data_IF_768618998108
#
_entry.id   IF_768618998108
#
_cell.length_a   1.000
_cell.length_b   1.000
_cell.length_c   1.000
_cell.angle_alpha   90.00
_cell.angle_beta   90.00
_cell.angle_gamma   90.00
#
_symmetry.space_group_name_H-M   'P 1'
#
loop_
_entity.id
_entity.type
_entity.pdbx_description
1 polymer ?
#
# COMPACT_ATOMS: atom_id res chain seq x y z
N UNK A 1 84.69 -31.01 -18.87
CA UNK A 1 83.59 -31.87 -18.34
C UNK A 1 83.21 -30.88 -16.69
N UNK A 2 82.56 -30.32 -16.83
CA UNK A 2 81.86 -29.61 -15.80
C UNK A 2 80.24 -30.17 -15.46
N UNK A 3 79.87 -30.79 -14.96
CA UNK A 3 78.37 -30.91 -15.16
C UNK A 3 77.59 -30.13 -14.20
N UNK A 4 76.62 -29.10 -14.57
CA UNK A 4 75.91 -28.37 -13.94
C UNK A 4 74.73 -29.23 -13.25
N UNK A 5 74.58 -29.33 -11.52
CA UNK A 5 73.20 -29.85 -11.41
C UNK A 5 72.44 -29.11 -11.44
N UNK A 6 71.20 -29.10 -12.13
CA UNK A 6 69.76 -28.31 -11.78
C UNK A 6 68.57 -29.03 -10.74
N UNK A 7 69.11 -28.42 -9.47
CA UNK A 7 68.28 -28.93 -9.13
C UNK A 7 66.84 -28.69 -8.74
N UNK A 8 65.33 -29.26 -9.74
CA UNK A 8 64.31 -29.05 -9.90
C UNK A 8 63.69 -29.18 -8.70
N UNK A 9 63.40 -28.31 -8.07
CA UNK A 9 62.14 -28.12 -6.70
C UNK A 9 60.83 -27.99 -7.48
N UNK A 10 60.59 -29.32 -7.76
CA UNK A 10 58.77 -29.60 -8.26
C UNK A 10 58.00 -28.93 -6.68
N UNK A 11 57.74 -27.58 -6.89
CA UNK A 11 56.86 -26.36 -6.12
C UNK A 11 55.68 -27.17 -6.45
N UNK A 12 54.82 -28.47 -5.55
CA UNK A 12 54.07 -28.98 -5.79
C UNK A 12 52.65 -28.09 -5.09
N UNK A 13 51.98 -27.08 -6.16
CA UNK A 13 51.08 -26.46 -5.82
C UNK A 13 50.14 -27.05 -5.50
N UNK A 14 49.28 -27.86 -4.55
CA UNK A 14 48.24 -28.32 -4.09
C UNK A 14 47.50 -27.47 -3.95
N UNK A 15 46.23 -27.54 -5.31
CA UNK A 15 44.85 -27.10 -5.20
C UNK A 15 44.46 -26.77 -3.95
N UNK A 16 44.38 -25.98 -2.73
CA UNK A 16 43.40 -26.01 -1.30
C UNK A 16 42.03 -26.26 -2.39
N UNK A 17 41.58 -27.36 -2.01
CA UNK A 17 40.42 -27.99 -1.95
C UNK A 17 39.36 -26.76 -0.42
N UNK A 18 38.73 -26.01 -1.06
CA UNK A 18 38.28 -25.04 0.20
C UNK A 18 36.90 -25.65 0.86
N UNK A 19 36.77 -26.79 1.28
CA UNK A 19 35.96 -27.22 1.95
C UNK A 19 35.39 -26.72 3.20
N UNK A 20 34.70 -27.26 3.44
CA UNK A 20 33.94 -26.58 4.63
C UNK A 20 34.49 -27.26 6.10
N UNK A 21 34.94 -26.21 6.94
CA UNK A 21 35.65 -27.04 8.48
C UNK A 21 34.75 -27.08 9.71
N UNK A 22 35.13 -28.30 10.16
CA UNK A 22 33.96 -28.17 11.57
C UNK A 22 35.05 -27.70 12.44
N UNK A 23 34.97 -26.94 12.74
CA UNK A 23 36.03 -26.27 13.93
C UNK A 23 35.51 -26.55 14.98
N UNK A 24 34.26 -27.39 15.59
CA UNK A 24 34.48 -27.46 17.00
C UNK A 24 33.19 -28.52 17.44
N UNK A 25 32.72 -29.51 18.00
CA UNK A 25 31.96 -30.20 18.15
C UNK A 25 31.75 -31.02 17.13
N UNK A 26 30.53 -31.83 16.77
CA UNK A 26 29.97 -32.85 15.75
C UNK A 26 29.14 -32.52 14.88
N UNK A 27 29.86 -31.83 13.88
CA UNK A 27 29.01 -31.24 12.81
C UNK A 27 28.29 -32.31 11.69
N UNK A 28 28.32 -33.64 12.11
CA UNK A 28 27.96 -34.79 11.36
C UNK A 28 26.27 -35.28 11.51
N UNK A 29 26.26 -35.54 13.67
CA UNK A 29 25.25 -35.75 13.96
C UNK A 29 25.77 -35.15 15.96
N UNK A 30 25.23 -33.94 16.08
CA UNK A 30 25.60 -33.75 17.28
C UNK A 30 25.42 -31.91 17.13
N UNK A 31 25.88 -31.49 18.05
CA UNK A 31 26.44 -30.00 18.37
C UNK A 31 27.50 -29.87 17.69
N UNK A 32 27.61 -29.29 16.63
CA UNK A 32 28.93 -28.87 16.11
C UNK A 32 28.83 -27.26 15.15
N UNK A 33 29.98 -26.29 14.90
CA UNK A 33 30.34 -25.40 14.60
C UNK A 33 31.17 -25.47 13.21
N UNK A 34 30.81 -25.36 12.17
CA UNK A 34 30.94 -25.21 10.50
C UNK A 34 31.67 -24.20 10.29
N UNK A 35 32.85 -23.55 9.52
CA UNK A 35 32.77 -22.58 8.81
C UNK A 35 33.03 -23.22 7.42
N UNK A 36 32.73 -22.34 6.16
CA UNK A 36 32.96 -22.92 5.05
C UNK A 36 33.31 -21.69 4.36
N UNK A 37 34.01 -22.23 3.44
CA UNK A 37 34.99 -21.36 2.21
C UNK A 37 34.77 -19.61 1.71
N UNK A 38 33.43 -19.54 1.53
CA UNK A 38 33.24 -18.34 1.89
C UNK A 38 33.37 -17.23 3.26
N UNK A 39 34.12 -18.00 4.80
CA UNK A 39 33.84 -17.09 5.67
C UNK A 39 32.44 -17.47 6.33
N UNK A 40 31.50 -17.58 5.82
CA UNK A 40 30.28 -18.22 6.57
C UNK A 40 30.03 -18.77 7.60
N UNK A 41 29.42 -18.75 8.69
CA UNK A 41 29.80 -19.71 9.67
C UNK A 41 27.80 -20.35 10.19
N UNK A 42 28.02 -21.65 10.47
CA UNK A 42 27.01 -22.38 11.00
C UNK A 42 27.52 -22.81 12.42
N UNK A 43 26.47 -22.75 13.74
CA UNK A 43 26.72 -23.47 15.09
C UNK A 43 25.40 -23.63 15.23
N UNK A 44 24.99 -25.14 15.64
CA UNK A 44 23.75 -25.72 15.99
C UNK A 44 23.86 -27.01 15.48
N UNK A 45 22.52 -27.34 15.54
CA UNK A 45 22.61 -29.29 15.45
C UNK A 45 22.65 -29.34 14.37
N UNK A 46 23.53 -30.97 14.71
CA UNK A 46 23.47 -31.53 12.86
C UNK A 46 23.21 -32.97 12.97
N UNK A 47 22.52 -33.39 11.84
CA UNK A 47 22.01 -34.87 11.58
C UNK A 47 22.56 -35.15 10.45
N UNK A 48 22.78 -36.57 10.07
CA UNK A 48 23.14 -36.98 8.40
C UNK A 48 23.95 -36.11 7.78
N UNK A 49 24.83 -35.06 8.37
CA UNK A 49 25.57 -34.12 7.95
C UNK A 49 24.88 -32.93 6.91
N UNK A 50 23.48 -32.92 8.22
CA UNK A 50 22.46 -31.74 7.40
C UNK A 50 22.32 -30.97 8.54
N UNK A 51 22.16 -29.85 8.51
CA UNK A 51 21.55 -29.14 9.72
C UNK A 51 20.04 -28.95 9.87
N UNK A 52 19.90 -29.39 11.15
CA UNK A 52 18.92 -29.56 11.63
C UNK A 52 18.17 -28.80 13.23
N UNK A 53 17.10 -28.77 13.29
CA UNK A 53 16.51 -28.46 14.89
C UNK A 53 17.25 -26.75 14.76
N UNK A 54 17.93 -26.65 16.47
CA UNK A 54 17.95 -25.08 16.64
C UNK A 54 19.65 -24.51 15.71
N UNK A 55 19.74 -23.26 15.47
CA UNK A 55 21.12 -23.13 15.15
C UNK A 55 20.99 -21.69 15.07
N UNK A 56 22.44 -21.16 14.87
CA UNK A 56 22.73 -19.62 14.67
C UNK A 56 23.66 -20.19 13.22
N UNK A 57 23.32 -19.31 12.21
CA UNK A 57 24.06 -18.98 10.89
C UNK A 57 24.38 -17.67 10.52
N UNK A 58 25.64 -16.97 10.68
CA UNK A 58 26.12 -15.83 10.73
C UNK A 58 27.20 -16.04 9.05
N UNK A 59 26.46 -15.22 8.07
CA UNK A 59 26.73 -14.55 7.23
C UNK A 59 28.04 -13.73 6.98
N UNK A 60 29.09 -13.79 6.13
CA UNK A 60 30.62 -12.84 5.82
C UNK A 60 29.88 -11.11 5.64
N UNK A 61 28.82 -11.10 4.80
CA UNK A 61 27.82 -9.74 4.91
C UNK A 61 27.86 -9.13 6.34
N UNK A 62 27.87 -10.09 7.10
CA UNK A 62 27.31 -9.59 8.32
C UNK A 62 25.76 -9.76 9.07
N UNK A 63 25.16 -10.34 8.34
CA UNK A 63 23.77 -11.14 8.29
C UNK A 63 23.78 -12.21 9.35
N UNK A 64 22.63 -12.27 10.12
CA UNK A 64 22.68 -13.53 11.18
C UNK A 64 20.87 -14.49 11.03
N UNK A 65 21.00 -15.32 11.27
CA UNK A 65 19.86 -16.05 11.60
C UNK A 65 19.99 -17.03 12.52
N UNK A 66 19.05 -16.91 13.39
CA UNK A 66 19.08 -17.57 14.94
C UNK A 66 17.60 -18.34 14.85
N UNK A 67 17.37 -19.71 14.47
CA UNK A 67 16.42 -20.17 14.79
C UNK A 67 16.18 -21.44 13.75
N UNK A 68 15.19 -22.10 13.35
CA UNK A 68 14.89 -23.55 13.50
C UNK A 68 15.44 -23.73 11.80
N UNK A 69 15.90 -24.91 11.75
CA UNK A 69 16.58 -25.53 10.37
C UNK A 69 15.92 -27.04 10.45
N UNK A 70 15.73 -27.22 9.26
CA UNK A 70 15.37 -28.32 8.64
C UNK A 70 16.05 -28.87 7.34
N UNK A 71 16.78 -30.30 6.70
CA UNK A 71 17.50 -30.17 6.00
C UNK A 71 17.99 -29.17 5.31
N UNK A 72 19.28 -28.97 5.98
CA UNK A 72 19.86 -27.72 5.77
C UNK A 72 19.42 -26.07 5.18
N UNK A 73 18.10 -26.02 5.54
CA UNK A 73 17.58 -25.13 5.18
C UNK A 73 16.80 -24.35 6.56
N UNK A 74 16.69 -22.81 6.53
CA UNK A 74 15.72 -22.25 7.71
C UNK A 74 14.09 -22.85 7.65
N UNK A 75 13.59 -23.15 8.39
CA UNK A 75 12.55 -23.83 8.53
C UNK A 75 11.97 -23.72 10.36
N UNK A 76 10.39 -23.16 10.30
CA UNK A 76 9.70 -23.00 11.32
C UNK A 76 10.38 -21.71 11.64
N UNK A 77 10.00 -21.59 13.14
CA UNK A 77 10.28 -20.28 13.83
C UNK A 77 11.55 -19.06 13.68
N UNK A 78 12.53 -18.26 13.21
CA UNK A 78 13.52 -18.01 13.51
C UNK A 78 13.60 -16.17 13.34
N UNK A 79 14.77 -15.72 13.86
CA UNK A 79 15.40 -14.48 13.72
C UNK A 79 16.42 -14.14 12.56
N UNK A 80 16.03 -12.92 11.23
CA UNK A 80 17.28 -12.38 10.72
C UNK A 80 17.44 -11.57 10.97
N UNK A 81 18.35 -10.93 11.30
CA UNK A 81 18.87 -9.77 11.09
C UNK A 81 20.08 -9.40 10.38
N UNK A 82 19.85 -8.11 9.95
CA UNK A 82 20.57 -7.94 8.60
C UNK A 82 21.50 -6.79 9.67
N UNK A 83 22.75 -6.48 8.55
CA UNK A 83 23.56 -5.39 9.05
C UNK A 83 23.08 -3.82 9.70
N UNK A 84 22.08 -3.60 9.18
CA UNK A 84 21.61 -1.82 9.47
C UNK A 84 20.75 -2.38 10.84
N UNK A 85 20.74 -3.23 11.16
CA UNK A 85 19.84 -4.10 11.65
C UNK A 85 18.07 -3.60 11.49
N UNK A 86 17.75 -3.90 10.05
CA UNK A 86 16.64 -4.35 9.79
C UNK A 86 16.91 -5.75 10.38
N UNK A 87 15.28 -6.60 10.71
CA UNK A 87 15.31 -7.57 11.45
C UNK A 87 14.13 -8.31 10.86
N UNK A 88 13.92 -9.44 10.25
CA UNK A 88 12.41 -10.34 10.65
C UNK A 88 12.57 -11.14 11.88
N UNK A 89 11.20 -11.40 12.07
CA UNK A 89 10.87 -12.22 13.53
C UNK A 89 9.85 -13.07 12.95
N UNK A 90 9.74 -14.61 12.80
CA UNK A 90 9.05 -15.26 12.54
C UNK A 90 8.82 -16.52 11.79
N UNK A 91 7.96 -16.99 11.22
CA UNK A 91 8.25 -18.38 10.49
C UNK A 91 8.88 -18.40 8.99
N UNK A 92 9.77 -19.66 8.86
CA UNK A 92 10.33 -19.16 7.74
C UNK A 92 10.00 -21.41 7.26
N UNK A 93 9.82 -21.62 5.97
CA UNK A 93 9.84 -22.43 5.03
C UNK A 93 10.41 -22.46 3.73
N UNK A 94 11.42 -23.91 3.81
CA UNK A 94 12.79 -23.53 2.87
C UNK A 94 13.11 -22.37 2.29
N UNK A 95 13.89 -21.48 3.91
CA UNK A 95 14.83 -20.58 3.10
C UNK A 95 13.49 -19.38 3.09
N UNK A 96 12.46 -19.34 3.01
CA UNK A 96 11.65 -18.19 2.94
C UNK A 96 10.88 -18.03 4.24
N UNK A 97 10.62 -16.52 4.24
CA UNK A 97 9.60 -15.90 5.13
C UNK A 97 8.28 -16.61 4.71
N UNK A 98 7.44 -17.21 5.37
CA UNK A 98 6.14 -17.58 5.20
C UNK A 98 5.54 -17.83 6.29
N UNK A 99 4.18 -18.11 6.41
CA UNK A 99 2.93 -18.01 7.53
C UNK A 99 3.33 -16.86 8.85
N UNK A 100 3.14 -16.55 10.24
CA UNK A 100 3.25 -15.47 10.75
C UNK A 100 4.96 -14.58 10.51
N UNK A 101 4.71 -13.20 10.88
CA UNK A 101 6.40 -12.66 10.86
C UNK A 101 5.73 -10.79 11.11
N UNK A 102 6.87 -10.56 11.65
CA UNK A 102 7.10 -9.07 11.99
C UNK A 102 8.45 -8.49 11.31
N UNK A 103 8.78 -7.78 10.23
CA UNK A 103 9.49 -7.28 9.51
C UNK A 103 9.40 -6.10 9.89
N UNK A 104 10.73 -5.79 10.33
CA UNK A 104 11.09 -4.27 11.40
C UNK A 104 12.39 -3.70 10.48
N UNK A 105 12.42 -2.54 9.71
CA UNK A 105 13.38 -1.68 8.97
C UNK A 105 14.30 -0.91 9.31
N UNK A 106 15.43 -0.62 9.06
CA UNK A 106 16.11 0.02 10.10
C UNK A 106 15.75 1.53 9.89
N UNK A 107 14.85 2.00 9.07
CA UNK A 107 14.31 3.59 8.84
C UNK A 107 13.17 3.80 9.97
N UNK A 108 12.22 2.27 10.48
CA UNK A 108 11.12 2.41 11.07
C UNK A 108 10.01 1.94 10.37
N UNK A 109 10.13 1.79 9.85
CA UNK A 109 9.20 0.94 9.12
C UNK A 109 8.74 -0.52 9.67
N UNK A 110 7.45 -0.62 9.78
CA UNK A 110 7.29 -2.17 10.09
C UNK A 110 6.21 -3.06 9.23
N UNK A 111 6.15 -4.08 9.10
CA UNK A 111 5.04 -5.17 8.57
C UNK A 111 4.94 -6.19 9.70
N UNK A 112 3.85 -6.19 9.98
CA UNK A 112 3.30 -7.90 10.96
C UNK A 112 2.18 -8.32 10.44
N UNK A 113 2.33 -9.23 9.81
CA UNK A 113 1.45 -9.67 9.32
C UNK A 113 1.87 -11.42 8.47
N UNK A 114 1.26 -11.91 7.59
CA UNK A 114 1.02 -13.20 6.70
C UNK A 114 2.16 -13.19 5.34
N UNK A 115 3.39 -14.06 5.86
CA UNK A 115 4.13 -14.55 4.53
C UNK A 115 4.33 -15.99 3.52
N UNK A 116 3.99 -15.32 2.45
CA UNK A 116 4.33 -16.44 1.71
C UNK A 116 5.32 -16.32 0.60
N UNK A 117 6.30 -17.63 0.88
CA UNK A 117 7.10 -17.61 -0.61
C UNK A 117 8.53 -16.33 -0.45
N UNK A 118 8.92 -15.69 0.91
CA UNK A 118 9.27 -14.51 0.78
C UNK A 118 8.49 -13.45 1.01
N UNK A 119 7.42 -13.04 0.58
CA UNK A 119 6.50 -11.82 0.45
C UNK A 119 5.43 -11.45 1.62
N UNK A 120 4.84 -10.71 1.35
CA UNK A 120 3.34 -10.03 2.24
C UNK A 120 2.32 -11.01 1.24
N UNK A 121 1.40 -11.58 2.28
CA UNK A 121 0.51 -12.27 1.20
C UNK A 121 -0.36 -12.67 2.47
N UNK A 122 -1.92 -12.25 2.04
CA UNK A 122 -3.04 -12.49 3.14
C UNK A 122 -3.29 -11.52 4.36
N UNK A 123 -3.33 -11.29 5.38
CA UNK A 123 -3.91 -10.03 6.23
C UNK A 123 -2.02 -9.48 6.64
N UNK A 124 -2.26 -8.60 7.07
CA UNK A 124 -1.03 -7.87 7.73
C UNK A 124 -1.60 -6.24 8.09
N UNK A 125 -0.45 -5.67 8.94
CA UNK A 125 -0.67 -4.12 9.28
C UNK A 125 0.78 -4.05 8.61
N UNK A 126 1.32 -2.79 7.95
CA UNK A 126 1.95 -1.86 7.41
C UNK A 126 2.33 -0.31 8.13
N UNK A 127 3.14 -0.48 8.93
CA UNK A 127 3.39 1.18 9.60
C UNK A 127 4.07 1.62 9.21
N UNK A 128 4.47 2.92 8.43
CA UNK A 128 5.45 4.01 8.08
C UNK A 128 6.10 4.58 9.06
N UNK A 129 7.26 4.72 9.25
CA UNK A 129 7.91 5.80 9.62
C UNK A 129 7.47 7.10 10.08
N UNK A 130 6.62 7.48 9.03
CA UNK A 130 6.25 8.90 9.19
C UNK A 130 4.53 8.61 10.17
N UNK A 131 4.05 7.32 10.68
CA UNK A 131 2.92 7.33 11.47
C UNK A 131 1.90 6.99 10.38
N UNK A 132 1.81 7.03 9.23
CA UNK A 132 1.40 6.26 8.24
C UNK A 132 1.10 4.72 8.24
N UNK A 133 -0.23 4.33 8.29
CA UNK A 133 -0.45 2.88 8.14
C UNK A 133 -1.35 2.34 7.30
N UNK A 134 -1.41 0.94 7.25
CA UNK A 134 -2.37 0.49 6.29
C UNK A 134 -2.54 -1.01 6.92
N UNK A 135 -4.12 -1.12 7.46
CA UNK A 135 -4.49 -2.74 7.99
C UNK A 135 -5.18 -3.28 7.03
N UNK A 136 -4.54 -4.79 6.68
CA UNK A 136 -5.85 -5.02 5.31
C UNK A 136 -5.16 -6.22 4.44
N UNK A 137 -5.80 -6.38 3.61
CA UNK A 137 -5.72 -7.40 3.17
C UNK A 137 -3.71 -7.46 2.13
N UNK A 138 -3.05 -7.94 1.67
CA UNK A 138 -1.53 -8.14 0.92
C UNK A 138 -1.82 -9.09 -0.13
N UNK A 139 -1.16 -9.05 -1.36
CA UNK A 139 -0.66 -9.91 -2.57
C UNK A 139 0.47 -9.87 -2.84
N UNK A 140 1.53 -10.56 -2.88
CA UNK A 140 2.37 -10.89 -3.73
C UNK A 140 2.90 -8.99 -3.40
N UNK A 141 3.26 -8.87 -2.30
CA UNK A 141 3.88 -7.37 -1.76
C UNK A 141 3.17 -6.27 -2.06
N UNK A 142 1.71 -6.30 -2.34
CA UNK A 142 0.73 -4.92 -2.71
C UNK A 142 -0.52 -5.32 -1.45
N UNK A 143 -0.95 -4.21 -1.37
CA UNK A 143 -1.85 -4.07 -0.90
C UNK A 143 -3.15 -4.42 -1.97
N UNK A 144 -4.33 -5.26 -1.66
CA UNK A 144 -4.81 -6.34 -2.42
C UNK A 144 -6.74 -7.08 -1.95
N UNK A 145 -7.29 -6.33 -2.22
CA UNK A 145 -8.16 -6.89 -1.36
C UNK A 145 -9.05 -5.86 -0.56
N UNK A 146 -9.23 -5.66 0.60
CA UNK A 146 -10.35 -5.06 1.43
C UNK A 146 -9.15 -4.46 2.18
N UNK A 147 -8.72 -3.31 2.72
CA UNK A 147 -8.48 -2.56 3.99
C UNK A 147 -8.45 -1.01 4.29
N UNK A 148 -7.84 -0.77 5.87
CA UNK A 148 -8.13 0.57 6.25
C UNK A 148 -6.74 1.54 6.07
N UNK A 149 -6.08 2.17 5.36
CA UNK A 149 -5.11 3.26 5.37
C UNK A 149 -5.15 4.93 5.89
N UNK A 150 -4.68 5.22 6.81
CA UNK A 150 -4.97 5.72 7.65
C UNK A 150 -3.18 6.74 7.59
N UNK A 151 -3.89 8.05 6.77
CA UNK A 151 -2.45 8.81 6.32
C UNK A 151 -1.82 9.70 7.81
N UNK A 152 -0.55 10.08 7.44
CA UNK A 152 0.01 10.66 8.77
C UNK A 152 -0.48 12.38 8.85
N UNK A 153 -1.13 12.41 7.87
CA UNK A 153 -1.92 14.09 7.82
C UNK A 153 -3.45 13.68 8.78
N UNK A 154 -3.99 12.69 8.67
CA UNK A 154 -5.26 12.03 9.65
C UNK A 154 -6.11 11.96 8.52
N UNK A 155 -5.88 11.93 7.12
CA UNK A 155 -6.94 11.12 5.88
C UNK A 155 -6.78 9.87 6.54
N UNK A 156 -8.43 9.15 6.42
CA UNK A 156 -8.51 7.52 6.68
C UNK A 156 -9.54 7.25 5.19
N UNK A 157 -8.60 6.06 4.50
CA UNK A 157 -9.29 5.71 3.79
C UNK A 157 -9.65 4.26 4.31
N UNK A 158 -10.81 3.61 3.84
CA UNK A 158 -11.48 2.15 4.50
C UNK A 158 -12.12 2.09 2.88
N UNK A 159 -11.78 0.84 2.18
CA UNK A 159 -12.28 0.35 0.75
C UNK A 159 -11.27 -0.66 0.37
N UNK A 160 -11.61 -1.12 -1.39
CA UNK A 160 -10.91 -2.16 -1.88
C UNK A 160 -9.20 -1.42 -2.76
N UNK A 161 -8.75 -2.15 -2.81
CA UNK A 161 -7.32 -1.96 -2.89
C UNK A 161 -7.03 -2.78 -4.44
N UNK A 162 -6.36 -2.76 -5.44
CA UNK A 162 -6.27 -3.64 -5.94
C UNK A 162 -4.78 -3.12 -6.43
N UNK A 163 -3.73 -3.83 -6.97
CA UNK A 163 -1.92 -4.17 -7.06
C UNK A 163 -2.09 -2.58 -6.21
N UNK A 164 -2.02 -2.44 -5.22
CA UNK A 164 -1.54 -0.97 -4.47
C UNK A 164 -2.35 0.33 -4.40
N UNK A 165 -3.30 0.04 -5.39
CA UNK A 165 -4.02 1.28 -5.76
C UNK A 165 -5.61 1.08 -4.68
N UNK A 166 -6.41 2.30 -4.66
CA UNK A 166 -7.75 2.60 -4.04
C UNK A 166 -8.44 1.85 -5.03
N UNK A 167 -9.37 1.57 -5.05
CA UNK A 167 -9.90 0.53 -6.75
C UNK A 167 -11.57 0.25 -6.25
N UNK A 168 -12.45 0.29 -6.69
CA UNK A 168 -13.92 -0.49 -6.32
C UNK A 168 -14.90 1.10 -5.20
N UNK A 169 -15.54 0.35 -4.27
CA UNK A 169 -15.85 1.05 -3.35
C UNK A 169 -15.27 1.51 -2.85
N UNK A 170 -15.28 2.80 -1.55
CA UNK A 170 -14.30 3.25 -0.84
C UNK A 170 -15.09 4.57 0.40
N UNK A 171 -14.75 4.44 0.99
CA UNK A 171 -15.14 5.80 2.51
C UNK A 171 -13.78 6.63 2.29
N UNK A 172 -13.41 7.41 2.32
CA UNK A 172 -12.90 8.60 2.48
C UNK A 172 -12.61 9.29 3.89
N UNK A 173 -12.54 9.46 4.55
CA UNK A 173 -12.62 10.75 6.10
C UNK A 173 -11.26 11.63 6.09
N UNK A 174 -11.56 12.84 5.82
CA UNK A 174 -10.30 14.13 6.36
C UNK A 174 -10.33 14.52 7.58
N UNK A 175 -9.34 15.02 7.54
CA UNK A 175 -9.00 15.74 8.76
C UNK A 175 -10.11 17.00 9.31
N UNK A 176 -10.77 17.56 8.34
CA UNK A 176 -11.45 18.79 8.21
C UNK A 176 -13.26 18.09 8.51
N UNK A 177 -13.40 16.43 8.94
CA UNK A 177 -14.50 16.02 8.34
C UNK A 177 -15.10 16.08 7.62
N UNK A 178 -14.75 16.02 6.18
CA UNK A 178 -15.30 15.99 5.12
C UNK A 178 -15.21 14.21 4.80
N UNK A 179 -16.30 13.82 3.91
CA UNK A 179 -16.41 12.81 4.26
C UNK A 179 -17.05 12.35 2.56
N UNK A 180 -15.70 11.33 2.37
CA UNK A 180 -16.29 11.07 0.49
C UNK A 180 -16.95 9.26 0.64
N UNK A 181 -17.81 9.13 0.02
CA UNK A 181 -18.25 7.56 -0.21
C UNK A 181 -18.79 7.12 -1.61
N UNK A 182 -17.74 6.86 -2.36
CA UNK A 182 -18.05 6.27 -3.89
C UNK A 182 -17.35 5.22 -4.33
N UNK A 183 -17.08 5.47 -5.89
CA UNK A 183 -16.28 4.51 -6.40
C UNK A 183 -14.76 5.42 -6.87
N UNK A 184 -13.65 4.59 -6.67
CA UNK A 184 -12.44 4.78 -6.99
C UNK A 184 -11.89 4.19 -7.99
N UNK A 185 -11.27 4.48 -8.79
CA UNK A 185 -10.15 4.08 -9.91
C UNK A 185 -8.89 4.47 -9.85
N UNK A 186 -7.99 3.16 -10.30
CA UNK A 186 -6.38 3.88 -9.88
C UNK A 186 -6.11 5.38 -9.03
N UNK A 187 -6.91 5.66 -7.69
CA UNK A 187 -6.66 6.05 -6.53
C UNK A 187 -7.14 7.44 -6.89
N UNK A 188 -7.79 7.24 -7.87
CA UNK A 188 -9.03 8.46 -8.17
C UNK A 188 -10.47 8.55 -7.73
N UNK A 189 -11.17 9.17 -7.07
CA UNK A 189 -12.75 9.34 -7.07
C UNK A 189 -13.32 9.38 -8.71
N UNK A 190 -14.09 8.37 -9.03
CA UNK A 190 -14.15 7.82 -10.19
C UNK A 190 -15.64 7.05 -10.57
N UNK A 191 -16.93 7.31 -11.42
CA UNK A 191 -18.02 6.68 -10.67
C UNK A 191 -19.06 7.65 -10.13
N UNK A 192 -19.78 6.69 -9.34
CA UNK A 192 -20.61 7.50 -8.32
C UNK A 192 -19.90 7.74 -6.89
N UNK A 193 -20.54 8.41 -6.55
CA UNK A 193 -20.29 8.97 -5.05
C UNK A 193 -20.82 10.20 -4.51
N UNK A 194 -20.68 10.29 -3.23
CA UNK A 194 -21.50 11.30 -2.27
C UNK A 194 -20.56 11.91 -1.52
N UNK A 195 -20.00 13.33 -1.80
CA UNK A 195 -19.39 13.85 -0.73
C UNK A 195 -20.42 15.03 0.45
N UNK A 196 -19.80 14.27 1.34
CA UNK A 196 -20.50 15.26 2.63
C UNK A 196 -19.61 16.77 3.13
N UNK A 197 -19.80 17.72 3.48
CA UNK A 197 -18.92 18.96 4.08
C UNK A 197 -19.05 18.90 4.99
N UNK A 198 -17.92 19.06 6.38
CA UNK A 198 -18.79 20.14 7.63
C UNK A 198 -19.44 20.75 7.86
N UNK A 199 -19.67 21.50 6.83
CA UNK A 199 -20.96 22.97 6.94
C UNK A 199 -22.22 22.34 6.40
N UNK A 200 -22.25 20.80 6.39
CA UNK A 200 -23.64 19.90 5.40
C UNK A 200 -23.64 19.92 4.53
N UNK A 201 -23.32 20.77 3.12
CA UNK A 201 -22.67 20.97 2.01
C UNK A 201 -22.88 19.03 1.59
N UNK A 202 -23.86 18.74 0.10
CA UNK A 202 -23.86 17.71 0.16
C UNK A 202 -23.69 17.46 -1.34
N UNK A 203 -22.69 17.02 -2.21
CA UNK A 203 -23.23 16.48 -3.17
C UNK A 203 -23.18 15.08 -3.59
N UNK A 204 -24.42 14.26 -4.45
CA UNK A 204 -24.29 13.02 -4.98
C UNK A 204 -24.07 13.38 -6.04
N UNK A 205 -23.57 12.48 -7.30
CA UNK A 205 -23.31 12.40 -8.62
C UNK A 205 -22.32 11.72 -8.87
N UNK A 206 -21.60 11.76 -10.20
CA UNK A 206 -21.07 11.62 -11.10
C UNK A 206 -19.73 12.04 -10.86
N UNK A 207 -18.21 11.66 -11.19
CA UNK A 207 -17.06 11.61 -10.74
C UNK A 207 -16.09 10.92 -11.65
N UNK A 208 -15.17 11.93 -12.08
CA UNK A 208 -14.26 11.67 -13.63
C UNK A 208 -13.07 11.96 -12.84
N UNK A 209 -12.02 10.54 -12.75
CA UNK A 209 -10.21 11.72 -12.39
C UNK A 209 -10.55 12.46 -10.97
N UNK A 210 -11.57 12.43 -9.80
CA UNK A 210 -11.70 13.49 -8.55
C UNK A 210 -12.31 14.49 -9.15
N UNK A 211 -12.97 14.74 -10.69
CA UNK A 211 -13.38 16.00 -10.35
C UNK A 211 -15.09 15.75 -10.74
N UNK A 212 -16.08 16.45 -10.38
CA UNK A 212 -17.39 15.92 -10.53
C UNK A 212 -17.43 16.68 -11.74
N UNK A 213 -18.77 15.48 -12.80
CA UNK A 213 -18.27 15.13 -14.00
C UNK A 213 -19.64 14.21 -14.39
N UNK A 214 -20.51 15.00 -15.47
CA UNK A 214 -22.06 14.33 -15.99
C UNK A 214 -22.90 14.87 -15.00
N UNK A 215 -23.82 14.03 -14.64
CA UNK A 215 -25.01 14.39 -13.89
C UNK A 215 -25.03 14.57 -12.10
N UNK A 216 -25.39 15.15 -11.61
CA UNK A 216 -25.32 15.28 -9.87
C UNK A 216 -25.80 16.23 -9.25
N UNK A 217 -26.51 16.21 -7.57
CA UNK A 217 -26.95 17.31 -7.34
C UNK A 217 -26.26 17.83 -6.03
N UNK A 218 -26.26 18.94 -5.77
CA UNK A 218 -25.47 19.85 -4.48
C UNK A 218 -26.71 20.25 -3.45
N UNK A 219 -26.40 20.13 -2.44
CA UNK A 219 -27.34 20.38 -1.51
C UNK A 219 -26.53 21.26 -0.39
N UNK A 220 -27.23 22.45 -0.39
CA UNK A 220 -26.00 23.50 0.62
C UNK A 220 -27.38 23.67 1.87
N UNK A 221 -26.88 24.11 2.93
CA UNK A 221 -27.17 24.33 4.07
C UNK A 221 -28.09 25.36 4.60
N UNK A 222 -27.88 25.91 3.38
CA UNK A 222 -29.16 27.55 3.54
C UNK A 222 -30.40 26.54 2.94
N UNK A 223 -30.55 25.14 2.20
CA UNK A 223 -31.33 24.88 1.88
C UNK A 223 -31.32 24.64 0.64
N UNK A 224 -30.63 25.43 -0.62
CA UNK A 224 -30.17 25.80 -1.88
C UNK A 224 -30.06 24.51 -2.04
N UNK A 225 -30.57 24.04 -3.63
CA UNK A 225 -30.44 22.91 -4.05
C UNK A 225 -29.94 22.84 -5.78
N UNK A 226 -28.88 22.81 -6.01
CA UNK A 226 -28.83 22.02 -7.93
C UNK A 226 -28.37 20.64 -8.07
N UNK A 227 -29.47 20.26 -9.05
CA UNK A 227 -29.68 19.06 -9.74
C UNK A 227 -29.23 19.13 -11.44
N UNK A 228 -28.34 19.05 -11.68
CA UNK A 228 -27.90 19.40 -13.36
C UNK A 228 -26.80 18.47 -13.58
N UNK A 229 -26.21 19.21 -15.21
CA UNK A 229 -24.96 18.61 -15.34
C UNK A 229 -23.70 19.42 -14.55
N UNK A 230 -22.70 18.83 -14.35
CA UNK A 230 -21.14 19.10 -13.84
C UNK A 230 -20.38 18.98 -14.94
N UNK A 231 -19.50 19.48 -14.77
CA UNK A 231 -18.24 19.43 -15.75
C UNK A 231 -17.12 20.37 -15.06
N UNK A 232 -15.55 19.46 -14.65
CA UNK A 232 -14.38 20.16 -13.84
C UNK A 232 -14.62 20.90 -12.56
N UNK A 233 -15.42 19.86 -11.85
CA UNK A 233 -16.47 20.52 -10.76
C UNK A 233 -17.21 21.75 -10.84
N UNK A 234 -17.63 21.94 -11.87
CA UNK A 234 -18.35 22.98 -12.12
C UNK A 234 -19.84 22.86 -12.40
N UNK A 235 -21.07 24.02 -12.28
CA UNK A 235 -22.46 23.72 -12.88
C UNK A 235 -22.44 24.09 -14.14
N UNK A 236 -22.02 23.46 -15.21
CA UNK A 236 -21.97 23.26 -16.91
C UNK A 236 -23.06 22.69 -17.65
N UNK A 237 -23.52 23.49 -18.49
CA UNK A 237 -25.19 22.51 -18.85
C UNK A 237 -26.31 22.51 -18.54
N UNK A 238 -27.60 21.89 -18.55
CA UNK A 238 -28.64 21.91 -17.98
C UNK A 238 -29.04 21.48 -16.62
N UNK A 239 -29.31 22.33 -15.79
CA UNK A 239 -29.81 21.75 -14.55
C UNK A 239 -31.16 22.43 -13.76
N UNK A 240 -31.83 22.55 -12.60
CA UNK A 240 -31.87 23.12 -11.93
C UNK A 240 -32.02 23.59 -10.64
N UNK A 241 -32.06 24.58 -10.36
CA UNK A 241 -31.43 25.73 -9.37
C UNK A 241 -32.89 25.86 -8.26
N UNK A 242 -32.83 25.35 -7.24
CA UNK A 242 -34.57 25.54 -6.21
C UNK A 242 -33.91 26.16 -4.73
N UNK A 243 -34.92 27.26 -4.14
CA UNK A 243 -33.80 28.55 -3.38
C UNK A 243 -35.09 27.49 -2.51
N UNK A 244 -34.54 27.91 -0.89
CA UNK A 244 -35.85 28.30 0.10
C UNK A 244 -37.28 28.73 -0.37
N UNK A 245 -38.41 28.38 0.30
CA UNK A 245 -39.49 28.83 0.01
C UNK A 245 -40.43 28.20 -1.42
N UNK A 246 -39.30 27.92 -2.55
CA UNK A 246 -39.90 26.91 -3.36
C UNK A 246 -39.93 27.71 -4.64
N UNK A 247 -39.06 28.82 -4.67
CA UNK A 247 -38.56 29.88 -6.26
C UNK A 247 -37.69 28.15 -6.86
N UNK A 248 -37.52 28.54 -8.24
CA UNK A 248 -36.68 27.80 -8.46
C UNK A 248 -36.34 28.19 -10.01
N UNK A 249 -35.15 28.16 -10.81
CA UNK A 249 -34.87 28.31 -11.99
C UNK A 249 -34.36 26.70 -12.65
N UNK A 250 -34.48 26.63 -13.88
CA UNK A 250 -34.66 25.58 -15.08
C UNK A 250 -33.91 26.18 -16.44
N UNK A 251 -32.85 25.53 -16.30
CA UNK A 251 -31.69 25.86 -17.44
C UNK A 251 -30.64 26.07 -18.16
N UNK A 252 -30.04 26.48 -18.48
CA UNK A 252 -28.80 26.55 -18.81
C UNK A 252 -27.93 27.37 -17.55
N UNK A 253 -26.41 27.01 -17.31
CA UNK A 253 -25.52 26.84 -16.66
C UNK A 253 -23.85 26.80 -17.56
N UNK A 254 -23.23 27.67 -17.26
CA UNK A 254 -21.62 27.99 -17.59
C UNK A 254 -21.00 28.20 -16.19
N UNK A 255 -20.34 27.90 -16.05
CA UNK A 255 -19.47 27.93 -15.31
C UNK A 255 -19.23 28.30 -13.46
N UNK A 256 -20.63 27.60 -13.02
CA UNK A 256 -21.18 27.92 -11.59
C UNK A 256 -22.54 29.09 -12.12
N UNK A 257 -22.58 29.46 -13.17
CA UNK A 257 -23.03 30.93 -13.33
C UNK A 257 -24.31 30.51 -13.99
N UNK A 258 -25.97 31.17 -13.78
CA UNK A 258 -27.15 30.77 -14.84
C UNK A 258 -26.52 31.56 -16.02
N UNK A 259 -26.81 30.76 -17.66
CA UNK A 259 -26.38 31.82 -18.55
C UNK A 259 -26.44 30.79 -19.82
N UNK A 260 -27.41 31.08 -20.52
CA UNK A 260 -28.09 30.87 -21.62
C UNK A 260 -29.65 30.62 -21.66
N UNK A 261 -30.19 29.65 -22.37
CA UNK A 261 -31.85 29.47 -21.72
C UNK A 261 -32.69 28.87 -20.88
N UNK A 262 -33.37 29.58 -20.06
CA UNK A 262 -33.36 29.11 -18.64
C UNK A 262 -35.45 30.09 -18.55
N UNK A 263 -35.50 29.26 -17.23
CA UNK A 263 -37.06 29.90 -16.55
C UNK A 263 -36.68 30.35 -15.06
N UNK A 264 -36.99 31.10 -14.70
CA UNK A 264 -37.51 31.68 -13.25
C UNK A 264 -38.55 31.29 -13.08
N UNK A 265 -39.11 30.86 -11.96
CA UNK A 265 -40.12 30.33 -11.30
C UNK A 265 -40.64 30.57 -9.85
N UNK A 266 -41.17 31.95 -9.66
CA UNK A 266 -41.75 32.20 -8.13
C UNK A 266 -42.86 31.76 -7.62
N UNK A 267 -42.92 31.01 -6.02
CA UNK A 267 -43.82 30.86 -5.47
C UNK A 267 -45.27 31.41 -5.59
N UNK A 268 -45.24 32.62 -5.69
CA UNK A 268 -46.62 33.09 -6.61
C UNK A 268 -47.38 33.02 -7.79
N UNK A 269 -46.45 32.31 -8.80
CA UNK A 269 -46.42 31.47 -10.01
C UNK A 269 -46.23 32.32 -11.42
N UNK A 270 -44.97 33.54 -11.16
CA UNK A 270 -44.39 34.65 -11.68
C UNK A 270 -43.34 33.50 -12.13
N UNK A 271 -43.50 33.76 -13.78
CA UNK A 271 -42.16 32.64 -14.60
C UNK A 271 -41.52 34.00 -15.16
N UNK A 272 -40.65 34.36 -15.44
CA UNK A 272 -39.23 35.17 -16.25
C UNK A 272 -38.79 33.92 -17.37
N UNK A 273 -39.11 33.93 -18.58
CA UNK A 273 -38.26 32.87 -19.75
C UNK A 273 -37.82 33.54 -20.55
N UNK A 274 -36.42 33.12 -21.11
CA UNK A 274 -35.67 33.91 -22.10
C UNK A 274 -34.31 33.45 -22.25
N UNK A 275 -33.27 34.35 -22.72
CA UNK A 275 -31.85 34.35 -22.65
C UNK A 275 -31.62 34.67 -20.80
N UNK A 276 -30.22 34.23 -20.68
CA UNK A 276 -29.92 34.88 -19.46
C UNK A 276 -28.20 34.82 -19.66
N UNK A 277 -27.73 35.85 -19.18
CA UNK A 277 -26.43 35.87 -19.06
C UNK A 277 -25.77 36.71 -17.72
N UNK A 278 -24.85 35.66 -17.12
CA UNK A 278 -24.52 35.87 -15.71
C UNK A 278 -25.11 36.28 -14.61
N UNK A 279 -26.39 35.44 -14.59
CA UNK A 279 -27.79 35.18 -13.76
C UNK A 279 -28.53 36.46 -14.01
N UNK A 280 -28.42 37.54 -14.70
CA UNK A 280 -29.64 38.42 -15.42
C UNK A 280 -30.45 38.07 -16.95
N UNK A 281 -31.59 38.41 -16.78
CA UNK A 281 -32.52 37.74 -18.00
C UNK A 281 -32.07 39.48 -18.98
N UNK A 282 -31.72 38.81 -20.33
CA UNK A 282 -31.07 39.81 -21.01
C UNK A 282 -32.12 40.17 -22.88
N UNK A 283 -32.97 39.02 -22.41
CA UNK A 283 -34.00 38.86 -23.33
C UNK A 283 -35.34 38.13 -23.22
#
# INVERSE_FOLDING_TARGET
MKRLLILIVFLFIFPLECNADCISGDCSNGQGTMIYPDGTKYAGEWKDNEMVGQGTFTFVNGETYVGQFKYGKRNGQGIGTYPDDTKYVGEYKDDKRHGQGTFTFADGDEYAGQYKDGKMDGEGTYTFADGTSYVGQWKDDKRDGKGTYTFANGEIYVGQFINGKRSGQGTATYPDDTRYIGEYKDDRRNGRGTVTYPDGTKYVGQYKDDKREGQGSMTYPNGDKYAGQWKDDKMDGRGTMTYPGGNKYVGEFKDDEINGQGTATFTDGTKYAGQWKNGELIK
#
